data_IF_789838443932
#
_entry.id   IF_789838443932
#
_cell.length_a   1.000
_cell.length_b   1.000
_cell.length_c   1.000
_cell.angle_alpha   90.00
_cell.angle_beta   90.00
_cell.angle_gamma   90.00
#
_symmetry.space_group_name_H-M   'P 1'
#
loop_
_entity.id
_entity.type
_entity.pdbx_description
1 polymer ?
#
# COMPACT_ATOMS: atom_id res chain seq x y z
N UNK A 1 -17.98 -17.35 19.98
CA UNK A 1 -17.64 -18.62 19.73
C UNK A 1 -16.33 -18.91 19.20
N UNK A 2 -15.63 -19.56 20.27
CA UNK A 2 -15.74 -20.77 21.06
C UNK A 2 -14.48 -20.63 22.11
N UNK A 3 -15.34 -21.07 22.98
CA UNK A 3 -14.43 -21.20 24.78
C UNK A 3 -13.87 -22.33 24.92
N UNK A 4 -12.61 -22.75 24.96
CA UNK A 4 -11.90 -23.82 25.74
C UNK A 4 -10.93 -23.44 26.09
N UNK A 5 -11.46 -23.20 27.50
CA UNK A 5 -10.29 -23.60 29.01
C UNK A 5 -9.94 -24.79 28.92
N UNK A 6 -8.98 -25.36 28.75
CA UNK A 6 -8.51 -26.57 29.54
C UNK A 6 -7.66 -26.77 30.68
N UNK A 7 -8.63 -26.66 31.70
CA UNK A 7 -7.40 -26.68 33.14
C UNK A 7 -7.25 -28.03 33.03
N UNK A 8 -6.04 -28.41 32.96
CA UNK A 8 -5.56 -29.72 33.55
C UNK A 8 -5.00 -29.80 35.20
N UNK A 9 -5.98 -30.27 36.11
CA UNK A 9 -5.80 -30.65 37.60
C UNK A 9 -4.99 -32.19 37.45
N UNK A 10 -3.71 -31.58 38.11
CA UNK A 10 -2.71 -32.54 38.48
C UNK A 10 -2.99 -32.56 39.94
N UNK A 11 -3.56 -33.95 40.30
CA UNK A 11 -3.93 -34.74 41.19
C UNK A 11 -3.29 -35.22 41.94
N UNK A 12 -2.67 -34.63 43.02
CA UNK A 12 -1.56 -35.53 43.76
C UNK A 12 -1.61 -36.64 44.50
N UNK A 13 -1.49 -38.43 44.29
CA UNK A 13 -2.01 -39.40 44.59
C UNK A 13 -0.64 -39.36 45.89
N UNK A 14 -1.18 -39.45 46.98
CA UNK A 14 -0.69 -40.07 47.80
C UNK A 14 -1.25 -41.28 48.71
N UNK A 15 -0.82 -42.42 48.07
CA UNK A 15 -1.50 -43.60 48.46
C UNK A 15 -0.48 -43.94 49.64
N UNK A 16 -0.89 -44.18 50.85
CA UNK A 16 -0.46 -44.59 51.95
C UNK A 16 -0.99 -46.34 51.94
N UNK A 17 0.01 -47.08 52.11
CA UNK A 17 -0.09 -48.34 52.31
C UNK A 17 0.54 -49.08 52.86
N UNK A 18 -0.39 -49.08 54.22
CA UNK A 18 1.28 -50.46 55.40
C UNK A 18 0.76 -51.88 55.11
N UNK A 19 1.81 -52.54 55.75
CA UNK A 19 2.09 -53.67 55.57
C UNK A 19 1.83 -54.84 54.62
N UNK A 20 3.33 -55.80 54.62
CA UNK A 20 3.47 -56.76 54.27
C UNK A 20 5.21 -56.58 54.30
N UNK A 21 5.83 -57.50 55.20
CA UNK A 21 6.43 -58.09 55.22
C UNK A 21 7.08 -59.11 53.90
N UNK A 22 7.31 -58.28 52.82
CA UNK A 22 7.77 -59.20 51.41
C UNK A 22 8.99 -58.69 51.30
N UNK A 23 10.06 -59.70 51.09
CA UNK A 23 11.37 -59.23 50.44
C UNK A 23 11.29 -58.71 48.97
N UNK A 24 11.34 -57.44 48.92
CA UNK A 24 10.94 -56.92 47.62
C UNK A 24 12.17 -57.28 46.78
N UNK A 25 12.13 -58.00 46.11
CA UNK A 25 13.56 -58.68 44.98
C UNK A 25 13.23 -56.97 44.24
N UNK A 26 13.77 -56.44 44.09
CA UNK A 26 13.62 -54.20 44.18
C UNK A 26 12.78 -54.27 42.72
N UNK A 27 11.65 -53.52 43.08
CA UNK A 27 11.12 -52.73 41.81
C UNK A 27 12.16 -52.02 40.97
N UNK A 28 12.27 -52.61 39.82
CA UNK A 28 12.80 -51.30 38.77
C UNK A 28 12.07 -49.57 38.44
N UNK A 29 12.69 -48.89 38.62
CA UNK A 29 12.05 -47.80 38.35
C UNK A 29 12.51 -46.92 36.64
N UNK A 30 11.71 -46.54 36.43
CA UNK A 30 11.96 -45.57 34.70
C UNK A 30 12.39 -43.59 35.67
N UNK A 31 13.73 -43.56 35.58
CA UNK A 31 14.10 -42.12 35.81
C UNK A 31 13.23 -41.34 34.69
N UNK A 32 13.02 -41.55 33.44
CA UNK A 32 13.04 -40.94 32.47
C UNK A 32 11.43 -40.49 32.05
N UNK A 33 10.41 -41.81 32.81
CA UNK A 33 9.44 -41.14 33.29
C UNK A 33 8.97 -40.72 34.69
N UNK A 34 9.98 -40.05 35.28
CA UNK A 34 9.68 -39.20 36.95
C UNK A 34 9.77 -40.07 38.34
N UNK A 35 10.10 -41.65 37.84
CA UNK A 35 10.06 -42.54 39.09
C UNK A 35 11.53 -42.84 39.82
N UNK A 36 11.02 -42.36 40.87
CA UNK A 36 12.49 -41.91 42.13
C UNK A 36 12.50 -43.41 42.52
N UNK A 37 13.17 -43.72 43.79
CA UNK A 37 13.60 -44.53 44.66
C UNK A 37 12.98 -43.88 46.15
N UNK A 38 11.81 -43.95 46.82
CA UNK A 38 11.52 -43.32 48.07
C UNK A 38 13.21 -43.57 48.72
N UNK A 39 13.44 -42.41 50.17
CA UNK A 39 14.08 -42.82 51.36
C UNK A 39 14.27 -44.56 51.65
N UNK A 40 13.14 -45.13 52.31
CA UNK A 40 13.01 -46.32 52.89
C UNK A 40 13.75 -47.60 51.51
N UNK A 41 13.06 -47.26 50.05
CA UNK A 41 13.83 -48.12 49.00
C UNK A 41 15.09 -48.31 48.62
N UNK A 42 15.59 -47.12 48.62
CA UNK A 42 16.79 -46.55 48.41
C UNK A 42 17.86 -47.20 49.70
N UNK A 43 17.75 -47.11 50.84
CA UNK A 43 18.23 -47.13 52.09
C UNK A 43 18.60 -49.06 51.99
N UNK A 44 17.42 -49.61 50.96
CA UNK A 44 17.17 -50.75 51.40
C UNK A 44 18.25 -51.56 50.15
N UNK A 45 18.65 -51.17 48.85
CA UNK A 45 19.73 -51.26 48.02
C UNK A 45 20.99 -51.34 48.32
N UNK A 46 21.57 -52.63 47.55
CA UNK A 46 23.13 -52.43 47.51
C UNK A 46 23.62 -51.88 47.31
N UNK A 47 25.27 -51.59 47.71
CA UNK A 47 26.26 -50.61 47.32
C UNK A 47 26.30 -50.58 45.82
N UNK A 48 25.99 -51.53 44.88
CA UNK A 48 25.37 -51.37 43.72
C UNK A 48 24.80 -50.95 42.76
N UNK A 49 23.83 -51.53 43.51
CA UNK A 49 22.20 -50.36 42.86
C UNK A 49 22.29 -48.86 43.38
N UNK A 50 22.62 -48.78 44.47
CA UNK A 50 22.42 -46.86 44.81
C UNK A 50 23.99 -46.56 44.03
N UNK A 51 25.67 -46.93 43.49
CA UNK A 51 26.30 -46.67 42.70
C UNK A 51 25.20 -46.56 41.14
N UNK A 52 24.65 -47.01 40.19
CA UNK A 52 23.34 -47.46 39.46
C UNK A 52 23.06 -46.59 39.15
N UNK A 53 21.69 -46.32 40.40
CA UNK A 53 21.17 -44.98 40.34
C UNK A 53 21.40 -43.97 40.33
N UNK A 54 22.49 -43.76 40.95
CA UNK A 54 23.42 -42.33 41.18
C UNK A 54 24.19 -42.19 39.72
N UNK A 55 24.26 -42.97 39.16
CA UNK A 55 25.22 -42.84 37.91
C UNK A 55 23.85 -42.21 36.88
N UNK A 56 22.50 -43.22 36.69
CA UNK A 56 21.34 -43.21 36.17
C UNK A 56 20.31 -41.55 36.42
N UNK A 57 20.48 -41.05 37.73
CA UNK A 57 20.08 -39.72 38.34
C UNK A 57 21.50 -38.38 37.53
N UNK A 58 22.55 -39.16 37.33
CA UNK A 58 23.30 -38.07 37.31
C UNK A 58 23.37 -37.50 35.24
N UNK A 59 23.20 -39.00 34.56
CA UNK A 59 22.99 -39.15 33.31
C UNK A 59 21.42 -38.17 33.14
N UNK A 60 20.69 -38.52 33.75
CA UNK A 60 19.65 -38.18 33.15
C UNK A 60 19.58 -36.18 33.41
N UNK A 61 19.90 -35.73 34.66
CA UNK A 61 20.39 -34.61 35.20
C UNK A 61 21.29 -33.72 34.09
N UNK A 62 22.32 -34.49 33.55
CA UNK A 62 23.02 -33.84 32.11
C UNK A 62 22.63 -34.01 30.89
N UNK A 63 21.52 -34.79 30.54
CA UNK A 63 20.63 -34.98 29.65
C UNK A 63 19.59 -33.61 29.42
N UNK A 64 18.79 -33.26 30.67
CA UNK A 64 18.20 -32.11 31.06
C UNK A 64 18.75 -30.79 30.98
N UNK A 65 20.11 -30.89 31.29
CA UNK A 65 20.90 -29.85 30.74
C UNK A 65 21.06 -29.07 30.01
N UNK A 66 21.60 -30.43 29.32
CA UNK A 66 22.14 -30.01 27.61
C UNK A 66 20.46 -29.57 27.26
N UNK A 67 19.45 -30.30 27.45
CA UNK A 67 18.43 -29.71 26.96
C UNK A 67 17.99 -28.19 27.34
N UNK A 68 18.16 -28.03 28.47
CA UNK A 68 18.16 -26.54 28.86
C UNK A 68 18.80 -25.47 28.40
N UNK A 69 20.03 -26.11 27.71
CA UNK A 69 21.14 -24.95 27.58
C UNK A 69 20.89 -24.74 25.89
N UNK A 70 20.38 -25.85 25.21
CA UNK A 70 19.96 -26.13 23.69
C UNK A 70 18.37 -24.96 23.57
N UNK A 71 17.10 -25.26 24.76
CA UNK A 71 16.47 -24.09 24.41
C UNK A 71 16.84 -23.06 24.74
N UNK A 72 17.64 -22.81 25.41
CA UNK A 72 17.87 -21.10 25.88
C UNK A 72 18.62 -20.49 24.61
N UNK A 73 19.60 -21.49 23.77
CA UNK A 73 20.33 -21.05 22.52
C UNK A 73 19.04 -20.55 21.43
N UNK A 74 18.07 -21.53 21.50
CA UNK A 74 17.04 -21.54 20.60
C UNK A 74 16.06 -20.06 21.00
N UNK A 75 15.84 -20.02 22.03
CA UNK A 75 15.46 -18.49 22.41
C UNK A 75 16.09 -17.63 22.18
N UNK A 76 17.54 -17.34 22.44
CA UNK A 76 18.13 -16.08 22.23
C UNK A 76 18.27 -16.25 20.62
N UNK A 77 18.03 -17.04 19.70
CA UNK A 77 18.49 -17.06 18.39
C UNK A 77 16.93 -16.68 17.81
N UNK A 78 15.60 -16.58 18.47
CA UNK A 78 14.47 -16.66 18.05
C UNK A 78 14.15 -15.10 18.81
N UNK A 79 14.66 -14.73 19.61
CA UNK A 79 14.90 -13.18 20.20
C UNK A 79 15.43 -12.34 19.32
N UNK A 80 16.66 -12.57 18.64
CA UNK A 80 17.19 -11.64 17.56
C UNK A 80 16.66 -11.80 16.06
N UNK A 81 15.83 -12.84 15.92
CA UNK A 81 15.16 -12.80 14.60
C UNK A 81 13.63 -12.06 14.84
N UNK A 82 13.13 -12.05 15.72
CA UNK A 82 11.77 -10.94 16.34
C UNK A 82 12.46 -9.39 16.50
N UNK A 83 13.83 -9.15 17.01
CA UNK A 83 14.08 -8.04 16.90
C UNK A 83 14.58 -7.32 15.25
N UNK A 84 15.48 -8.21 14.66
CA UNK A 84 15.49 -7.93 13.13
C UNK A 84 14.02 -7.93 12.54
N UNK A 85 13.29 -8.22 12.42
CA UNK A 85 11.93 -8.40 11.55
C UNK A 85 11.47 -7.31 11.93
N UNK A 86 11.57 -7.06 13.64
CA UNK A 86 10.82 -5.07 14.04
C UNK A 86 11.45 -4.09 13.33
N UNK A 87 12.77 -3.97 13.31
CA UNK A 87 13.64 -3.52 12.42
C UNK A 87 13.00 -3.32 11.16
N UNK A 88 12.43 -4.19 10.77
CA UNK A 88 12.41 -4.35 9.09
C UNK A 88 10.61 -3.70 8.93
N UNK A 89 10.03 -3.72 9.81
CA UNK A 89 8.51 -3.05 10.27
C UNK A 89 8.13 -2.29 10.13
N UNK A 90 8.91 -1.37 11.20
CA UNK A 90 8.72 -0.19 12.00
C UNK A 90 9.36 1.20 10.64
N UNK A 91 10.20 0.87 9.84
CA UNK A 91 10.38 1.51 8.77
C UNK A 91 8.94 1.37 7.66
N UNK A 92 8.34 0.18 7.44
CA UNK A 92 7.54 0.04 6.86
C UNK A 92 6.03 0.80 7.06
N UNK A 93 5.89 0.60 8.43
CA UNK A 93 5.12 0.71 8.95
C UNK A 93 4.48 2.63 8.77
N UNK A 94 5.63 3.39 9.15
CA UNK A 94 6.12 5.00 8.84
C UNK A 94 5.77 5.42 7.61
N UNK A 95 6.20 4.46 6.31
CA UNK A 95 5.86 4.39 5.42
C UNK A 95 4.69 4.51 4.49
N UNK A 96 3.86 3.59 5.62
CA UNK A 96 2.53 3.54 5.32
C UNK A 96 1.24 4.63 5.80
N UNK A 97 1.85 5.05 6.57
CA UNK A 97 1.45 6.22 7.23
C UNK A 97 1.38 7.62 6.08
N UNK A 98 2.54 7.60 5.83
CA UNK A 98 3.16 8.85 5.04
C UNK A 98 2.38 8.77 3.78
N UNK A 99 1.91 7.42 3.05
CA UNK A 99 1.38 7.27 2.17
C UNK A 99 0.02 7.45 2.23
N UNK A 100 -0.22 7.21 3.15
CA UNK A 100 -1.68 7.29 3.59
C UNK A 100 -2.15 9.15 4.14
N UNK A 101 -1.38 9.36 4.32
CA UNK A 101 -1.56 10.96 4.56
C UNK A 101 -1.66 11.41 3.04
N UNK A 102 -0.68 11.28 2.52
CA UNK A 102 -0.73 11.53 1.09
C UNK A 102 -1.57 11.87 0.19
N UNK A 103 -2.37 10.21 0.32
CA UNK A 103 -3.62 9.45 -0.50
C UNK A 103 -4.85 10.95 -0.10
N UNK A 104 -4.79 11.17 1.33
CA UNK A 104 -5.42 11.95 1.94
C UNK A 104 -5.46 13.24 1.56
N UNK A 105 -4.55 13.69 1.18
CA UNK A 105 -4.23 15.13 0.75
C UNK A 105 -4.55 15.53 -1.27
N UNK A 106 -4.53 13.85 -1.72
CA UNK A 106 -4.43 14.43 -3.21
C UNK A 106 -5.85 13.85 -2.96
N UNK A 107 -6.43 13.02 -2.74
CA UNK A 107 -8.08 12.76 -2.32
C UNK A 107 -8.57 13.93 -2.50
N UNK A 108 -8.47 14.95 -1.26
CA UNK A 108 -9.02 15.95 -1.54
C UNK A 108 -9.03 17.15 -2.26
N UNK A 109 -7.88 16.92 -3.07
CA UNK A 109 -7.67 17.82 -4.20
C UNK A 109 -8.33 17.46 -5.48
N UNK A 110 -8.47 16.60 -5.60
CA UNK A 110 -9.00 15.86 -6.81
C UNK A 110 -10.38 16.26 -6.60
N UNK A 111 -11.49 15.74 -5.42
CA UNK A 111 -12.56 16.08 -5.07
C UNK A 111 -12.74 17.79 -5.11
N UNK A 112 -11.66 18.62 -4.94
CA UNK A 112 -12.13 20.29 -5.15
C UNK A 112 -12.31 19.95 -6.78
N UNK A 113 -10.93 19.43 -7.32
CA UNK A 113 -11.03 20.11 -9.00
C UNK A 113 -11.80 19.61 -9.55
N UNK A 114 -12.76 18.01 -9.61
CA UNK A 114 -13.90 17.48 -9.77
C UNK A 114 -15.19 18.27 -9.34
N UNK A 115 -15.55 19.13 -8.24
CA UNK A 115 -16.59 20.14 -7.90
C UNK A 115 -16.28 21.71 -8.82
N UNK A 116 -15.54 21.95 -9.43
CA UNK A 116 -15.12 22.90 -9.98
C UNK A 116 -16.18 23.23 -11.36
N UNK A 117 -16.83 23.93 -11.55
CA UNK A 117 -17.66 24.03 -12.70
C UNK A 117 -17.48 23.43 -14.11
N UNK A 118 -18.06 22.78 -14.60
CA UNK A 118 -17.86 22.58 -16.27
C UNK A 118 -18.57 22.74 -16.95
N UNK A 119 -19.25 24.16 -16.79
CA UNK A 119 -19.83 25.09 -17.58
C UNK A 119 -20.44 26.00 -17.07
N UNK A 120 -20.37 27.19 -17.68
CA UNK A 120 -20.45 28.73 -17.17
C UNK A 120 -21.59 28.88 -18.17
N UNK A 121 -22.39 29.92 -17.39
CA UNK A 121 -23.82 30.53 -17.73
C UNK A 121 -22.89 32.06 -17.91
N UNK A 122 -22.94 32.54 -18.73
CA UNK A 122 -22.73 33.69 -19.40
C UNK A 122 -23.26 34.94 -18.71
N UNK A 123 -23.06 36.35 -17.83
CA UNK A 123 -23.61 37.41 -17.04
C UNK A 123 -23.18 38.51 -18.18
N UNK A 124 -24.17 39.51 -18.08
CA UNK A 124 -23.92 41.08 -18.55
C UNK A 124 -22.11 41.32 -18.44
N UNK A 125 -21.71 41.68 -19.36
CA UNK A 125 -20.13 42.09 -19.25
C UNK A 125 -19.42 41.16 -19.00
N UNK A 126 -20.01 39.92 -18.95
CA UNK A 126 -18.41 38.88 -19.41
C UNK A 126 -17.86 39.19 -20.67
N UNK A 127 -16.42 38.87 -20.44
CA UNK A 127 -16.07 38.35 -21.84
C UNK A 127 -14.94 37.06 -21.36
N UNK A 128 -14.69 36.56 -22.52
CA UNK A 128 -13.80 35.30 -22.39
C UNK A 128 -12.34 35.23 -21.54
N UNK A 129 -12.02 36.18 -21.24
CA UNK A 129 -10.86 36.54 -20.42
C UNK A 129 -11.36 36.59 -19.05
N UNK A 130 -12.10 37.78 -18.95
CA UNK A 130 -12.99 37.46 -17.34
C UNK A 130 -13.21 36.67 -17.03
N UNK A 131 -13.90 35.63 -18.27
CA UNK A 131 -14.35 34.20 -17.42
C UNK A 131 -12.90 33.23 -16.85
N UNK A 132 -11.99 33.43 -17.60
CA UNK A 132 -11.26 32.28 -17.70
C UNK A 132 -10.08 33.13 -16.55
N UNK A 133 -10.63 34.36 -16.26
CA UNK A 133 -9.60 34.75 -14.31
C UNK A 133 -10.61 34.18 -13.46
N UNK A 134 -11.30 33.98 -13.55
CA UNK A 134 -12.32 33.65 -11.99
C UNK A 134 -11.21 32.33 -11.68
N UNK A 135 -11.14 32.29 -10.12
CA UNK A 135 -10.70 30.69 -9.64
C UNK A 135 -11.02 29.73 -9.78
N UNK A 136 -12.81 29.59 -9.94
CA UNK A 136 -13.21 28.37 -10.18
C UNK A 136 -13.12 27.96 -11.66
N UNK A 137 -12.52 29.06 -12.56
CA UNK A 137 -12.05 28.62 -13.94
C UNK A 137 -11.45 28.00 -14.26
N UNK A 138 -10.06 28.99 -14.77
CA UNK A 138 -8.75 29.03 -14.69
C UNK A 138 -8.05 29.60 -13.82
N UNK A 139 -8.51 30.61 -12.84
CA UNK A 139 -7.70 31.54 -12.37
C UNK A 139 -6.50 32.02 -13.26
N UNK A 140 -6.66 32.15 -14.62
CA UNK A 140 -6.03 32.96 -15.36
C UNK A 140 -6.52 33.45 -16.67
N UNK A 141 -6.82 34.55 -17.02
CA UNK A 141 -6.91 35.45 -17.95
C UNK A 141 -6.54 34.43 -18.99
N UNK A 142 -5.13 34.29 -19.36
CA UNK A 142 -4.77 34.14 -20.62
C UNK A 142 -5.27 32.24 -21.32
N UNK A 143 -6.09 32.13 -20.35
CA UNK A 143 -6.68 30.82 -20.68
C UNK A 143 -7.88 30.54 -21.67
N UNK A 144 -8.41 31.90 -21.63
CA UNK A 144 -9.76 32.42 -23.00
C UNK A 144 -9.78 31.59 -23.82
N UNK A 145 -8.67 30.79 -24.80
CA UNK A 145 -8.75 30.73 -25.98
C UNK A 145 -8.79 29.31 -26.12
N UNK A 146 -8.74 28.18 -24.70
CA UNK A 146 -9.57 27.13 -24.85
C UNK A 146 -10.78 27.09 -24.34
N UNK A 147 -11.51 28.07 -23.60
CA UNK A 147 -13.07 28.37 -23.70
C UNK A 147 -13.25 28.76 -25.24
N UNK A 148 -13.01 29.33 -25.37
CA UNK A 148 -13.57 29.63 -27.37
C UNK A 148 -13.07 28.61 -28.24
N UNK A 149 -12.14 27.47 -28.10
CA UNK A 149 -12.03 26.82 -28.87
C UNK A 149 -13.38 25.74 -28.67
N UNK A 150 -13.53 25.44 -27.13
CA UNK A 150 -14.49 24.60 -26.85
C UNK A 150 -15.92 24.58 -27.57
N UNK A 151 -15.94 26.07 -27.54
CA UNK A 151 -17.09 26.31 -27.96
C UNK A 151 -17.38 27.19 -28.97
N UNK A 152 -16.71 26.33 -29.97
CA UNK A 152 -16.97 27.24 -31.41
C UNK A 152 -18.33 27.34 -32.75
N UNK A 153 -19.18 26.14 -31.39
CA UNK A 153 -20.06 25.79 -32.03
C UNK A 153 -21.22 26.84 -31.45
N UNK A 154 -20.73 27.68 -30.86
CA UNK A 154 -21.60 28.54 -29.92
C UNK A 154 -21.19 30.32 -29.99
N UNK A 155 -20.19 30.51 -30.12
CA UNK A 155 -19.56 31.30 -30.73
C UNK A 155 -18.37 31.90 -32.07
N UNK A 156 -19.34 32.55 -32.42
CA UNK A 156 -18.90 32.81 -33.74
C UNK A 156 -17.59 33.98 -33.80
N UNK A 157 -17.83 35.04 -32.53
CA UNK A 157 -16.74 35.94 -32.53
C UNK A 157 -16.03 35.88 -31.02
N UNK A 158 -14.69 35.69 -30.72
CA UNK A 158 -14.14 35.66 -29.62
C UNK A 158 -14.72 36.68 -28.14
N UNK A 159 -14.85 38.25 -29.25
CA UNK A 159 -14.78 39.68 -28.72
C UNK A 159 -16.05 39.71 -28.14
N UNK A 160 -16.94 38.95 -29.01
CA UNK A 160 -18.49 39.53 -28.89
C UNK A 160 -19.22 37.86 -27.95
N UNK A 161 -19.59 38.05 -26.51
CA UNK A 161 -20.03 36.61 -25.95
C UNK A 161 -21.75 37.05 -25.97
N UNK A 162 -22.99 36.45 -25.60
CA UNK A 162 -24.00 36.91 -25.52
C UNK A 162 -24.20 36.20 -24.05
N UNK A 163 -24.81 37.41 -22.97
CA UNK A 163 -25.55 36.95 -22.05
C UNK A 163 -26.47 35.84 -21.92
N UNK A 164 -26.57 35.19 -20.87
CA UNK A 164 -27.50 33.95 -21.11
C UNK A 164 -26.58 32.26 -21.60
N UNK A 165 -25.90 32.74 -22.24
CA UNK A 165 -25.23 31.27 -22.87
C UNK A 165 -24.50 30.83 -22.40
N UNK A 166 -24.49 29.35 -22.17
CA UNK A 166 -23.83 28.62 -21.32
C UNK A 166 -22.65 27.54 -22.01
N UNK A 167 -21.53 28.54 -21.63
CA UNK A 167 -20.12 27.91 -22.40
C UNK A 167 -20.21 26.42 -21.30
N UNK A 168 -19.47 25.82 -22.48
CA UNK A 168 -18.58 24.46 -21.84
C UNK A 168 -17.15 24.41 -21.29
N UNK A 169 -16.67 24.59 -20.13
CA UNK A 169 -15.49 25.22 -19.27
C UNK A 169 -14.33 23.49 -19.32
N UNK A 170 -13.82 23.22 -20.05
CA UNK A 170 -12.44 22.01 -20.37
C UNK A 170 -12.08 21.74 -19.67
N UNK A 171 -11.67 20.65 -18.62
CA UNK A 171 -11.22 20.38 -17.45
C UNK A 171 -9.75 19.48 -18.27
N UNK A 172 -10.39 18.29 -18.87
CA UNK A 172 -9.84 17.51 -19.30
C UNK A 172 -8.58 17.82 -20.40
N UNK A 173 -7.60 17.57 -20.47
CA UNK A 173 -6.77 17.64 -21.70
C UNK A 173 -7.21 17.30 -23.15
N UNK A 174 -7.04 18.31 -24.38
CA UNK A 174 -8.30 17.72 -25.74
C UNK A 174 -7.48 16.66 -25.93
N UNK A 175 -8.39 15.70 -26.84
CA UNK A 175 -7.91 14.09 -27.12
C UNK A 175 -8.13 14.02 -28.86
N UNK A 176 -8.31 15.42 -29.43
CA UNK A 176 -8.11 16.42 -30.61
C UNK A 176 -8.21 17.45 -30.76
N UNK A 177 -7.79 18.40 -31.83
CA UNK A 177 -7.67 19.29 -32.51
C UNK A 177 -8.50 19.57 -33.60
N UNK A 178 -9.02 20.52 -33.95
CA UNK A 178 -9.81 21.22 -34.82
C UNK A 178 -8.69 22.31 -35.32
N UNK A 179 -7.93 22.09 -36.79
CA UNK A 179 -7.38 22.96 -37.07
C UNK A 179 -8.00 24.90 -37.48
N UNK A 180 -7.91 25.84 -36.73
CA UNK A 180 -8.01 27.18 -37.27
C UNK A 180 -7.52 27.87 -38.32
N UNK A 181 -7.72 28.58 -38.94
CA UNK A 181 -7.25 29.31 -39.68
C UNK A 181 -5.53 29.61 -39.59
N UNK A 182 -4.66 29.61 -40.25
CA UNK A 182 -3.28 29.87 -40.56
C UNK A 182 -2.71 29.02 -38.97
N UNK A 183 -3.09 27.96 -38.35
CA UNK A 183 -2.88 27.22 -37.30
C UNK A 183 -1.78 26.46 -38.40
N UNK A 184 -0.78 26.03 -37.92
CA UNK A 184 0.29 25.26 -38.00
C UNK A 184 0.54 23.98 -37.19
N UNK A 185 1.22 22.50 -37.24
CA UNK A 185 1.58 21.88 -36.24
C UNK A 185 2.42 22.24 -35.23
N UNK A 186 3.37 22.98 -35.48
CA UNK A 186 3.84 24.00 -34.47
C UNK A 186 3.23 24.72 -33.83
N UNK A 187 2.15 25.55 -33.86
CA UNK A 187 1.82 26.31 -33.34
C UNK A 187 0.61 25.71 -32.62
N UNK A 188 -0.24 24.33 -33.04
CA UNK A 188 -1.03 23.67 -32.11
C UNK A 188 -0.42 23.26 -31.25
N UNK A 189 1.23 22.25 -31.60
CA UNK A 189 2.17 21.83 -30.69
C UNK A 189 2.15 22.73 -29.12
N UNK A 190 2.81 23.73 -29.43
CA UNK A 190 2.88 25.01 -28.85
C UNK A 190 1.53 25.33 -27.74
N UNK A 191 0.35 24.81 -27.97
CA UNK A 191 -0.73 25.16 -27.18
C UNK A 191 -0.07 24.58 -25.34
N UNK A 192 -0.17 24.97 -24.51
CA UNK A 192 -0.45 24.62 -23.37
C UNK A 192 -1.08 23.46 -22.86
N UNK A 193 -2.25 23.37 -23.11
CA UNK A 193 -2.98 22.24 -23.41
C UNK A 193 -2.63 21.19 -24.66
N UNK A 194 -2.44 21.33 -25.66
CA UNK A 194 -1.88 20.17 -26.37
C UNK A 194 -0.63 19.90 -25.65
N UNK A 195 0.83 20.41 -26.23
CA UNK A 195 2.13 19.79 -25.40
C UNK A 195 2.70 20.77 -24.74
N UNK A 196 2.22 22.01 -25.16
CA UNK A 196 2.87 23.22 -24.83
C UNK A 196 4.43 23.03 -24.66
N UNK A 197 5.01 22.88 -25.92
CA UNK A 197 6.26 22.30 -26.57
C UNK A 197 6.09 22.45 -28.33
N UNK A 198 6.47 23.69 -29.23
CA UNK A 198 6.61 23.35 -30.61
C UNK A 198 7.16 22.81 -31.08
N UNK A 199 8.08 22.36 -29.86
CA UNK A 199 8.82 21.19 -31.13
C UNK A 199 8.59 19.69 -31.18
N UNK A 200 7.11 19.58 -30.56
CA UNK A 200 6.56 18.81 -30.42
C UNK A 200 5.54 18.11 -31.53
N UNK A 201 5.45 19.23 -33.00
CA UNK A 201 4.74 19.12 -34.22
C UNK A 201 5.27 17.87 -34.50
N UNK A 202 6.26 16.70 -34.62
CA UNK A 202 6.52 15.61 -35.11
C UNK A 202 5.58 14.53 -34.53
N UNK A 203 5.69 14.73 -33.82
CA UNK A 203 4.68 13.50 -32.72
C UNK A 203 3.50 13.88 -33.38
N UNK A 204 2.90 15.24 -33.13
CA UNK A 204 1.57 15.31 -33.76
C UNK A 204 1.12 15.06 -35.25
N UNK A 205 1.99 15.54 -36.30
CA UNK A 205 2.18 14.86 -37.37
C UNK A 205 2.18 13.50 -37.75
N UNK A 206 2.91 12.74 -36.57
CA UNK A 206 3.05 11.40 -37.05
C UNK A 206 1.71 10.54 -36.62
N UNK A 207 1.17 10.98 -35.82
CA UNK A 207 -0.22 10.41 -35.34
C UNK A 207 -1.56 10.70 -36.63
N UNK A 208 -0.90 11.78 -37.35
CA UNK A 208 -2.03 12.37 -38.38
C UNK A 208 -1.62 12.55 -39.73
N UNK A 209 -0.24 11.40 -40.06
CA UNK A 209 -0.30 11.10 -41.70
C UNK A 209 -1.48 10.94 -42.55
N UNK A 210 -2.56 10.41 -41.55
CA UNK A 210 -3.20 10.03 -42.81
C UNK A 210 -4.11 10.79 -43.44
N UNK A 211 -4.53 12.41 -42.69
CA UNK A 211 -5.13 13.50 -42.78
C UNK A 211 -4.40 14.44 -43.13
N UNK A 212 -2.96 14.53 -42.89
CA UNK A 212 -2.45 15.48 -43.40
C UNK A 212 -0.88 15.24 -44.23
N UNK A 213 -1.50 15.44 -45.15
CA UNK A 213 -0.09 15.44 -46.65
C UNK A 213 0.99 15.59 -46.38
N UNK A 214 1.25 17.22 -46.61
CA UNK A 214 1.96 18.22 -46.20
C UNK A 214 2.08 18.52 -44.99
N UNK A 215 3.18 18.38 -43.97
CA UNK A 215 3.61 19.24 -42.67
C UNK A 215 3.45 20.45 -42.56
N UNK A 216 4.13 21.18 -43.56
CA UNK A 216 3.69 22.83 -44.14
C UNK A 216 2.60 23.26 -44.79
N UNK A 217 1.77 22.71 -45.06
CA UNK A 217 0.19 22.94 -45.49
C UNK A 217 -0.74 22.48 -44.92
N UNK A 218 -1.04 23.10 -43.26
CA UNK A 218 -2.23 22.44 -43.12
C UNK A 218 -3.59 23.27 -43.40
N UNK A 219 -4.63 22.51 -43.84
CA UNK A 219 -6.33 22.77 -44.41
C UNK A 219 -6.67 23.45 -42.88
N UNK A 220 -7.11 24.09 -43.01
CA UNK A 220 -8.42 24.38 -41.76
C UNK A 220 -9.38 23.48 -41.39
N UNK A 221 -10.19 23.20 -40.78
CA UNK A 221 -11.07 22.07 -40.62
C UNK A 221 -10.75 20.67 -40.10
N UNK A 222 -9.70 20.62 -40.36
CA UNK A 222 -8.86 18.89 -40.04
C UNK A 222 -9.06 18.95 -38.53
N UNK A 223 -9.55 17.59 -38.19
CA UNK A 223 -9.32 17.25 -37.30
C UNK A 223 -8.88 16.18 -36.94
N UNK A 224 -7.56 16.78 -36.15
CA UNK A 224 -6.07 15.97 -35.45
C UNK A 224 -6.53 15.47 -34.06
N UNK A 225 -6.29 14.00 -34.03
CA UNK A 225 -5.52 13.43 -32.89
C UNK A 225 -4.47 13.70 -31.95
N UNK A 226 -4.63 13.93 -30.97
CA UNK A 226 -3.27 14.29 -30.13
C UNK A 226 -2.97 13.17 -29.27
N UNK A 227 -2.38 12.68 -29.79
CA UNK A 227 -1.43 11.40 -28.93
C UNK A 227 -0.83 11.88 -27.63
N UNK A 228 -1.29 11.34 -26.12
CA UNK A 228 -0.93 11.27 -25.04
C UNK A 228 -0.09 10.68 -24.61
#
# INVERSE_FOLDING_TARGET
MVRNVLVVLFGVIIAAGSVGCSRTKGRTIDIDQGEYYGEDEFAALSNKEKAAYCDALETKRNQMQASLDDKQEDLAATKKRIDSLRNQITPVEKEILRVESDIRTLSAQVAQYEALPRQYKVVAGDCLSIIAEKDEVYADWTKWPRIYRANLDKIEDPVWIYPDTTLAIPRDLPTQHRVAPYETLEIIAGYWEVYGDPAEWVRLFEANKDKVRDPNELEPDILLVIPR
#
